data_IF_237603278884
#
_entry.id   IF_237603278884
#
_cell.length_a   1.000
_cell.length_b   1.000
_cell.length_c   1.000
_cell.angle_alpha   90.00
_cell.angle_beta   90.00
_cell.angle_gamma   90.00
#
_symmetry.space_group_name_H-M   'P 1'
#
loop_
_entity.id
_entity.type
_entity.pdbx_description
1 polymer ?
#
# COMPACT_ATOMS: atom_id res chain seq x y z
N UNK A 1 -23.64 0.38 36.22
CA UNK A 1 -21.72 0.02 35.70
C UNK A 1 -21.37 -1.78 35.52
N UNK A 2 -21.60 -1.72 34.40
CA UNK A 2 -21.21 -3.85 34.96
C UNK A 2 -19.84 -3.05 34.00
N UNK A 3 -18.89 -4.35 35.13
CA UNK A 3 -17.34 -4.50 34.87
C UNK A 3 -16.70 -4.44 33.90
N UNK A 4 -15.74 -3.57 33.34
CA UNK A 4 -15.21 -3.65 32.39
C UNK A 4 -13.68 -5.23 32.72
N UNK A 5 -13.98 -6.13 32.04
CA UNK A 5 -13.18 -7.11 32.39
C UNK A 5 -12.16 -6.44 31.30
N UNK A 6 -10.71 -6.10 32.30
CA UNK A 6 -9.25 -6.16 31.45
C UNK A 6 -9.48 -7.03 30.30
N UNK A 7 -8.99 -6.52 29.12
CA UNK A 7 -8.19 -7.66 27.93
C UNK A 7 -7.61 -9.15 28.78
N UNK A 8 -8.27 -10.01 28.76
CA UNK A 8 -7.61 -11.07 28.33
C UNK A 8 -6.53 -11.53 28.00
N UNK A 9 -5.40 -12.25 28.56
CA UNK A 9 -4.15 -12.24 28.05
C UNK A 9 -3.82 -12.78 26.73
N UNK A 10 -4.75 -13.74 26.59
CA UNK A 10 -5.09 -14.10 25.13
C UNK A 10 -5.37 -13.09 24.20
N UNK A 11 -6.01 -11.90 23.86
CA UNK A 11 -6.79 -10.84 23.64
C UNK A 11 -5.40 -10.31 23.44
N UNK A 12 -4.48 -9.67 24.16
CA UNK A 12 -3.63 -9.08 23.66
C UNK A 12 -2.25 -9.91 23.14
N UNK A 13 -2.18 -11.25 23.14
CA UNK A 13 -1.38 -11.91 22.07
C UNK A 13 -1.77 -11.61 20.90
N UNK A 14 -3.08 -11.77 20.42
CA UNK A 14 -3.55 -11.77 19.07
C UNK A 14 -3.44 -10.17 18.38
N UNK A 15 -3.90 -9.32 19.36
CA UNK A 15 -3.30 -7.94 19.14
C UNK A 15 -1.80 -7.86 18.53
N UNK A 16 -1.08 -8.17 19.42
CA UNK A 16 0.35 -8.04 19.31
C UNK A 16 0.23 -8.92 17.37
N UNK A 17 -0.15 -10.02 17.55
CA UNK A 17 0.67 -10.66 16.45
C UNK A 17 -0.39 -10.38 15.34
N UNK A 18 -1.36 -9.14 14.96
CA UNK A 18 -1.60 -8.34 14.19
C UNK A 18 -1.19 -7.04 13.88
N UNK A 19 -0.50 -7.08 14.96
CA UNK A 19 0.62 -5.34 14.97
C UNK A 19 1.91 -5.62 14.19
N UNK A 20 2.20 -7.25 14.64
CA UNK A 20 3.10 -7.87 13.78
C UNK A 20 3.16 -8.01 12.28
N UNK A 21 2.31 -8.49 12.07
CA UNK A 21 2.00 -8.87 10.71
C UNK A 21 1.89 -7.51 9.71
N UNK A 22 1.11 -6.51 10.63
CA UNK A 22 1.21 -4.94 9.77
C UNK A 22 2.52 -4.46 9.30
N UNK A 23 3.58 -4.44 10.50
CA UNK A 23 4.61 -4.30 9.85
C UNK A 23 5.64 -5.12 9.07
N UNK A 24 5.49 -6.19 9.21
CA UNK A 24 5.97 -7.35 8.15
C UNK A 24 5.81 -6.99 6.97
N UNK A 25 3.93 -6.53 6.57
CA UNK A 25 3.91 -6.33 5.35
C UNK A 25 3.82 -5.33 4.72
N UNK A 26 4.46 -3.96 5.50
CA UNK A 26 5.19 -2.75 5.20
C UNK A 26 6.40 -3.34 4.51
N UNK A 27 7.08 -3.82 5.23
CA UNK A 27 8.76 -4.00 4.50
C UNK A 27 8.74 -5.02 3.73
N UNK A 28 8.20 -6.12 3.30
CA UNK A 28 7.83 -6.89 2.17
C UNK A 28 7.61 -5.86 1.14
N UNK A 29 6.21 -5.25 1.23
CA UNK A 29 6.00 -3.78 0.08
C UNK A 29 7.17 -3.37 -0.53
N UNK A 30 7.83 -2.84 0.88
CA UNK A 30 9.21 -1.84 0.36
C UNK A 30 10.07 -2.36 -0.69
N UNK A 31 10.14 -3.86 -0.11
CA UNK A 31 11.38 -4.88 -0.79
C UNK A 31 11.07 -4.83 -2.25
N UNK A 32 9.75 -5.32 -2.49
CA UNK A 32 8.94 -5.97 -3.75
C UNK A 32 8.80 -4.18 -4.78
N UNK A 33 8.64 -3.18 -4.42
CA UNK A 33 8.39 -2.07 -4.71
C UNK A 33 10.30 -1.48 -5.54
N UNK A 34 11.00 -1.52 -4.68
CA UNK A 34 12.45 -1.33 -4.98
C UNK A 34 13.06 -2.49 -6.16
N UNK A 35 12.89 -3.58 -5.58
CA UNK A 35 12.99 -4.36 -6.59
C UNK A 35 12.23 -3.95 -8.55
N UNK A 36 10.88 -4.27 -7.96
CA UNK A 36 10.37 -4.01 -9.59
C UNK A 36 10.84 -2.34 -10.60
N UNK A 37 10.66 -1.39 -9.29
CA UNK A 37 11.70 -0.04 -10.17
C UNK A 37 12.68 -0.17 -10.40
N UNK A 38 13.49 -0.85 -9.40
CA UNK A 38 15.43 -1.32 -9.68
C UNK A 38 15.36 -1.69 -11.17
N UNK A 39 14.42 -2.96 -11.24
CA UNK A 39 14.27 -3.70 -12.52
C UNK A 39 13.40 -2.96 -14.05
N UNK A 40 12.77 -2.09 -13.70
CA UNK A 40 12.29 -1.41 -15.02
C UNK A 40 13.07 -0.25 -15.00
N UNK A 41 13.83 0.64 -14.38
CA UNK A 41 14.33 1.78 -14.17
C UNK A 41 15.68 2.30 -14.69
N UNK A 42 16.71 0.87 -14.12
CA UNK A 42 18.33 0.73 -14.33
C UNK A 42 18.28 -0.15 -15.20
N UNK A 43 19.41 0.16 -16.29
CA UNK A 43 19.67 -0.53 -17.57
C UNK A 43 20.76 -1.94 -16.88
N UNK A 44 20.85 -3.10 -17.20
CA UNK A 44 21.77 -4.04 -17.33
C UNK A 44 22.82 -3.48 -17.25
N UNK A 45 23.76 -2.66 -18.39
CA UNK A 45 24.40 -1.86 -18.56
C UNK A 45 24.79 -0.54 -17.97
N UNK A 46 25.11 -1.27 -16.99
CA UNK A 46 25.61 0.61 -16.18
C UNK A 46 27.25 0.88 -16.63
N UNK A 47 27.11 1.86 -17.26
CA UNK A 47 27.87 2.93 -17.92
C UNK A 47 28.60 3.51 -16.44
N UNK A 48 27.43 4.34 -15.71
CA UNK A 48 28.15 5.23 -14.43
C UNK A 48 27.72 4.85 -13.22
N UNK A 49 28.29 4.89 -12.31
CA UNK A 49 27.61 4.27 -10.70
C UNK A 49 27.01 5.50 -10.51
N UNK A 50 26.85 6.55 -10.49
CA UNK A 50 25.41 7.58 -10.51
C UNK A 50 24.68 7.40 -11.43
N UNK A 51 23.34 7.24 -10.72
CA UNK A 51 21.90 7.56 -11.02
C UNK A 51 21.76 8.58 -12.40
N UNK A 52 21.67 8.34 -13.81
CA UNK A 52 21.63 9.26 -14.41
C UNK A 52 20.16 10.26 -14.27
N UNK A 53 20.28 11.65 -14.34
CA UNK A 53 18.68 12.17 -14.35
C UNK A 53 17.54 11.34 -15.31
N UNK A 54 17.83 10.80 -16.09
CA UNK A 54 16.82 9.61 -16.52
C UNK A 54 15.92 8.62 -15.84
N UNK A 55 17.25 8.36 -15.10
CA UNK A 55 17.03 7.13 -13.90
C UNK A 55 16.26 7.44 -12.99
N UNK A 56 16.61 8.50 -12.39
CA UNK A 56 15.80 9.54 -10.98
C UNK A 56 14.40 9.79 -11.57
N UNK A 57 14.05 10.13 -12.72
CA UNK A 57 12.67 10.71 -13.22
C UNK A 57 11.73 9.14 -13.43
N UNK A 58 12.24 7.97 -14.16
CA UNK A 58 11.87 6.91 -14.15
C UNK A 58 11.54 6.41 -12.64
N UNK A 59 12.22 6.17 -11.73
CA UNK A 59 11.71 5.92 -10.33
C UNK A 59 11.00 6.59 -9.86
N UNK A 60 10.72 8.04 -9.71
CA UNK A 60 9.60 8.47 -9.47
C UNK A 60 8.32 8.23 -9.78
N UNK A 61 8.30 8.27 -11.31
CA UNK A 61 6.87 7.47 -12.20
C UNK A 61 6.54 5.93 -11.66
N UNK A 62 7.26 5.54 -11.44
CA UNK A 62 7.95 4.04 -11.22
C UNK A 62 6.67 3.77 -9.76
N UNK A 63 7.39 4.42 -9.01
CA UNK A 63 6.94 4.61 -7.14
C UNK A 63 5.30 4.99 -7.89
N UNK A 64 4.79 5.62 -8.00
CA UNK A 64 3.91 6.48 -8.56
C UNK A 64 2.57 5.60 -8.90
N UNK A 65 2.97 4.90 -9.64
CA UNK A 65 2.33 3.52 -10.75
C UNK A 65 2.26 2.46 -9.93
N UNK A 66 3.25 2.42 -8.93
CA UNK A 66 3.34 0.95 -8.19
C UNK A 66 2.26 1.25 -6.80
N UNK A 67 2.11 2.25 -6.57
CA UNK A 67 1.38 2.76 -5.43
C UNK A 67 0.06 2.62 -5.66
N UNK A 68 -0.17 2.86 -6.87
CA UNK A 68 -1.66 3.41 -7.32
C UNK A 68 -2.19 1.71 -7.63
N UNK A 69 -1.23 1.19 -8.01
CA UNK A 69 -1.97 -0.67 -8.51
C UNK A 69 -2.30 -0.68 -6.97
N UNK A 70 -1.02 -0.92 -5.94
CA UNK A 70 -1.56 -1.84 -4.51
C UNK A 70 -2.20 -1.28 -3.92
N UNK A 71 -2.68 0.20 -4.35
CA UNK A 71 -3.73 0.73 -3.41
C UNK A 71 -4.89 0.56 -3.75
N UNK A 72 -4.96 0.59 -5.76
CA UNK A 72 -6.43 -0.25 -6.40
C UNK A 72 -6.97 -1.88 -6.01
N UNK A 73 -5.40 -2.65 -5.55
CA UNK A 73 -5.71 -3.69 -5.22
C UNK A 73 -6.44 -4.38 -4.17
N UNK A 74 -5.64 -3.13 -2.92
CA UNK A 74 -5.88 -3.78 -1.88
C UNK A 74 -7.09 -2.56 -1.84
N UNK A 75 -7.72 -1.60 -2.60
CA UNK A 75 -9.38 -1.14 -2.22
C UNK A 75 -10.26 -2.39 -2.75
N UNK A 76 -9.85 -3.21 -4.33
CA UNK A 76 -11.07 -4.32 -4.59
C UNK A 76 -10.65 -5.27 -4.02
N UNK A 77 -9.30 -5.76 -3.09
CA UNK A 77 -9.77 -6.67 -2.02
C UNK A 77 -10.80 -6.41 -0.99
N UNK A 78 -10.26 -5.27 -0.27
CA UNK A 78 -11.37 -4.88 0.85
C UNK A 78 -12.31 -4.57 0.45
N UNK A 79 -13.10 -3.84 -0.88
CA UNK A 79 -14.58 -3.65 -1.09
C UNK A 79 -14.83 -4.87 -1.46
N UNK A 80 -14.12 -5.97 -2.14
CA UNK A 80 -14.78 -7.40 -2.70
C UNK A 80 -14.75 -8.28 -1.17
N UNK A 81 -13.83 -8.62 0.04
CA UNK A 81 -14.48 -9.17 0.91
C UNK A 81 -15.50 -8.34 1.34
N UNK A 82 -15.07 -7.31 1.85
CA UNK A 82 -16.55 -6.51 2.51
C UNK A 82 -17.45 -6.23 1.59
N UNK A 83 -17.64 -6.47 0.35
CA UNK A 83 -19.22 -6.86 -0.25
C UNK A 83 -19.53 -8.09 -0.11
N UNK A 84 -18.91 -9.41 0.34
CA UNK A 84 -19.47 -10.68 0.72
C UNK A 84 -19.89 -10.14 2.41
N UNK A 85 -19.63 -9.19 2.58
CA UNK A 85 -19.99 -9.13 4.43
C UNK A 85 -21.32 -8.11 3.80
N UNK A 86 -21.43 -6.78 4.05
CA UNK A 86 -22.27 -5.89 4.24
C UNK A 86 -22.17 -4.76 2.52
N UNK A 87 -23.62 -4.88 2.55
CA UNK A 87 -24.17 -3.60 1.52
C UNK A 87 -24.09 -2.19 1.41
N UNK A 88 -23.22 -1.60 0.55
CA UNK A 88 -23.16 -0.05 0.63
C UNK A 88 -22.63 0.65 1.68
N UNK A 89 -21.54 1.15 2.01
CA UNK A 89 -21.12 2.56 2.03
C UNK A 89 -20.48 3.53 1.38
N UNK A 90 -21.65 4.49 1.22
CA UNK A 90 -21.42 5.47 -0.24
C UNK A 90 -19.79 6.78 0.17
N UNK A 91 -19.42 6.50 1.60
CA UNK A 91 -17.98 7.05 1.33
C UNK A 91 -16.81 6.61 0.81
N UNK A 92 -16.88 5.55 0.52
CA UNK A 92 -15.95 4.53 -0.15
C UNK A 92 -15.43 5.21 -1.68
N UNK A 93 -16.81 5.25 -2.34
CA UNK A 93 -16.97 6.41 -3.79
C UNK A 93 -17.28 6.97 -3.87
N UNK A 94 -17.61 8.29 -2.80
CA UNK A 94 -17.00 9.45 -2.93
C UNK A 94 -15.17 10.05 -2.88
N UNK A 95 -14.98 9.19 -1.36
CA UNK A 95 -13.51 9.77 -1.59
C UNK A 95 -12.26 9.05 -2.66
N UNK A 96 -12.82 7.64 -3.31
CA UNK A 96 -12.16 7.74 -4.41
C UNK A 96 -12.60 8.71 -5.57
N UNK A 97 -13.88 9.29 -5.81
CA UNK A 97 -13.97 10.51 -6.53
C UNK A 97 -13.11 11.69 -6.37
N UNK A 98 -12.87 11.96 -5.31
CA UNK A 98 -12.64 12.92 -4.63
C UNK A 98 -10.49 12.63 -4.48
N UNK A 99 -10.45 11.51 -4.70
CA UNK A 99 -8.52 11.39 -4.88
C UNK A 99 -7.98 11.46 -6.67
N UNK A 100 -9.30 10.99 -6.88
CA UNK A 100 -9.23 10.95 -8.63
C UNK A 100 -9.40 12.03 -9.33
N UNK A 101 -10.04 13.24 -8.77
CA UNK A 101 -10.28 14.63 -9.37
C UNK A 101 -9.48 15.38 -9.05
N UNK A 102 -8.80 15.75 -7.80
CA UNK A 102 -7.32 16.14 -7.44
C UNK A 102 -5.70 15.46 -7.97
N UNK A 103 -5.97 14.62 -9.04
CA UNK A 103 -4.68 14.58 -9.52
C UNK A 103 -3.63 15.77 -10.45
N UNK A 104 -2.95 16.23 -9.20
CA UNK A 104 -1.87 16.94 -9.78
C UNK A 104 -1.27 16.06 -11.10
N UNK A 105 -1.56 16.69 -12.34
CA UNK A 105 -0.30 16.07 -13.28
C UNK A 105 0.55 16.90 -13.28
N UNK A 106 1.96 15.89 -13.14
CA UNK A 106 3.53 15.93 -13.58
C UNK A 106 3.45 14.93 -14.46
#
# INVERSE_FOLDING_TARGET
>A
MAAKGGPTNLEKEQMFGMAEKEMEYRVELFNKLTQTCFDKCIEKRYKEAELNMGENSCIDRCVSKYWQASLLIQFFFVDSFMNIQLLKIPWVTNLVGQMLGNRPQM
#
